data_IF_559296314623
#
_entry.id   IF_559296314623
#
_cell.length_a   1.000
_cell.length_b   1.000
_cell.length_c   1.000
_cell.angle_alpha   90.00
_cell.angle_beta   90.00
_cell.angle_gamma   90.00
#
_symmetry.space_group_name_H-M   'P 1'
#
loop_
_entity.id
_entity.type
_entity.pdbx_description
1 polymer ?
#
# COMPACT_ATOMS: atom_id res chain seq x y z
N UNK A 1 10.65 19.68 -31.83
CA UNK A 1 10.27 19.62 -30.89
C UNK A 1 9.60 18.29 -30.09
N UNK A 2 9.92 18.27 -28.78
CA UNK A 2 9.97 16.49 -28.16
C UNK A 2 8.33 16.50 -27.50
N UNK A 3 7.54 16.05 -28.29
CA UNK A 3 5.68 15.44 -27.60
C UNK A 3 6.34 14.70 -26.82
N UNK A 4 6.16 15.54 -25.42
CA UNK A 4 6.17 15.08 -24.02
C UNK A 4 4.64 13.97 -23.65
N UNK A 5 5.57 12.77 -24.12
CA UNK A 5 4.01 11.27 -23.84
C UNK A 5 4.01 11.41 -22.57
N UNK A 6 2.89 11.96 -21.72
CA UNK A 6 2.40 11.75 -20.63
C UNK A 6 1.70 10.49 -20.52
N UNK A 7 2.79 9.62 -19.75
CA UNK A 7 2.56 8.12 -19.67
C UNK A 7 1.83 7.85 -18.18
N UNK A 8 0.59 8.25 -18.53
CA UNK A 8 -0.94 7.85 -16.71
C UNK A 8 -0.24 6.84 -16.73
N UNK A 9 0.40 6.18 -15.08
CA UNK A 9 0.81 5.50 -14.41
C UNK A 9 -0.26 4.61 -14.06
N UNK A 10 -1.55 3.87 -14.17
CA UNK A 10 -2.60 3.34 -13.45
C UNK A 10 -2.46 2.96 -12.12
N UNK A 11 -0.87 2.84 -12.43
CA UNK A 11 -0.52 1.88 -10.95
C UNK A 11 -0.93 2.12 -9.35
N UNK A 12 -1.18 4.00 -9.36
CA UNK A 12 -1.30 4.19 -8.13
C UNK A 12 -3.13 3.99 -7.49
N UNK A 13 -3.38 3.62 -8.88
CA UNK A 13 -4.75 3.15 -8.25
C UNK A 13 -5.81 1.70 -7.82
N UNK A 14 -4.58 1.03 -8.17
CA UNK A 14 -4.13 -0.83 -7.95
C UNK A 14 -4.99 -1.03 -6.40
N UNK A 15 -4.28 -0.32 -5.50
CA UNK A 15 -4.67 -0.41 -3.98
C UNK A 15 -5.69 -0.24 -3.63
N UNK A 16 -6.78 0.69 -4.52
CA UNK A 16 -7.78 1.27 -3.89
C UNK A 16 -8.61 0.22 -4.55
N UNK A 17 -8.56 -0.36 -5.82
CA UNK A 17 -9.16 -1.10 -6.62
C UNK A 17 -9.36 -2.59 -5.90
N UNK A 18 -8.25 -2.96 -5.93
CA UNK A 18 -7.63 -4.24 -4.80
C UNK A 18 -8.73 -4.25 -3.53
N UNK A 19 -8.36 -3.32 -2.55
CA UNK A 19 -9.49 -3.40 -1.78
C UNK A 19 -10.51 -3.09 -1.64
N UNK A 20 -11.38 -2.42 -2.59
CA UNK A 20 -13.10 -2.35 -2.97
C UNK A 20 -13.36 -3.59 -4.12
N UNK A 21 -12.77 -4.47 -4.74
CA UNK A 21 -12.98 -6.42 -5.48
C UNK A 21 -12.62 -6.83 -3.92
N UNK A 22 -11.66 -7.42 -3.81
CA UNK A 22 -11.78 -7.79 -2.37
C UNK A 22 -13.36 -7.60 -1.58
N UNK A 23 -13.46 -6.58 -1.20
CA UNK A 23 -14.39 -5.99 -0.26
C UNK A 23 -15.69 -6.91 -0.59
N UNK A 24 -16.16 -6.22 -2.19
CA UNK A 24 -17.23 -7.01 -2.85
C UNK A 24 -17.68 -8.22 -2.94
N UNK A 25 -16.22 -9.09 -2.96
CA UNK A 25 -16.49 -10.56 -3.12
C UNK A 25 -16.84 -11.14 -2.26
N UNK A 26 -15.93 -10.49 -0.87
CA UNK A 26 -16.20 -11.41 0.29
C UNK A 26 -17.52 -10.69 1.11
N UNK A 27 -18.29 -9.40 0.68
CA UNK A 27 -19.18 -8.86 1.22
C UNK A 27 -19.94 -9.79 0.81
N UNK A 28 -20.10 -10.15 -0.75
CA UNK A 28 -21.06 -11.18 -1.67
C UNK A 28 -21.25 -12.57 -1.09
N UNK A 29 -20.09 -12.85 -1.15
CA UNK A 29 -19.94 -14.48 -0.17
C UNK A 29 -20.15 -14.38 1.01
N UNK A 30 -20.24 -13.60 1.91
CA UNK A 30 -20.24 -13.70 3.22
C UNK A 30 -22.22 -13.59 3.29
N UNK A 31 -22.23 -12.57 2.95
CA UNK A 31 -23.78 -12.08 3.41
C UNK A 31 -24.57 -13.15 3.09
N UNK A 32 -24.31 -13.56 1.50
CA UNK A 32 -25.32 -15.17 1.12
C UNK A 32 -25.16 -16.33 1.69
N UNK A 33 -23.91 -16.81 2.26
CA UNK A 33 -23.97 -17.79 3.53
C UNK A 33 -24.60 -17.30 4.83
N UNK A 34 -24.41 -16.18 5.12
CA UNK A 34 -24.87 -15.67 6.18
C UNK A 34 -26.38 -16.48 6.57
N UNK A 35 -27.39 -15.73 5.22
CA UNK A 35 -28.73 -15.87 5.00
C UNK A 35 -28.88 -16.77 4.62
N UNK A 36 -28.40 -17.89 3.76
CA UNK A 36 -28.99 -19.24 3.84
C UNK A 36 -28.64 -19.95 4.87
N UNK A 37 -27.71 -20.02 5.35
CA UNK A 37 -27.16 -21.01 6.96
C UNK A 37 -28.59 -20.30 8.04
N UNK A 38 -29.24 -18.93 8.37
CA UNK A 38 -29.58 -18.70 9.00
C UNK A 38 -31.38 -19.16 8.71
N UNK A 39 -31.78 -19.05 7.40
CA UNK A 39 -32.64 -19.23 6.74
C UNK A 39 -32.78 -20.75 7.20
N UNK A 40 -32.02 -22.06 6.29
CA UNK A 40 -31.75 -23.00 6.96
C UNK A 40 -32.12 -23.51 8.16
N UNK A 41 -31.94 -22.68 9.44
CA UNK A 41 -32.42 -22.93 10.58
C UNK A 41 -34.04 -22.33 10.73
N UNK A 42 -34.58 -22.62 9.95
CA UNK A 42 -35.90 -22.35 10.09
C UNK A 42 -36.26 -21.27 10.87
N UNK A 43 -35.66 -20.05 10.54
CA UNK A 43 -35.76 -18.84 10.77
C UNK A 43 -37.13 -18.42 10.56
N UNK A 44 -36.96 -17.10 11.06
CA UNK A 44 -38.35 -16.33 10.43
C UNK A 44 -37.85 -15.34 9.43
N UNK A 45 -38.30 -14.58 8.71
CA UNK A 45 -37.99 -13.91 7.36
C UNK A 45 -37.67 -12.63 7.97
N UNK A 46 -37.24 -12.11 8.98
CA UNK A 46 -37.14 -10.52 10.24
C UNK A 46 -36.43 -10.77 10.39
N UNK A 47 -36.08 -12.56 11.23
CA UNK A 47 -34.88 -12.66 11.98
C UNK A 47 -33.52 -13.25 10.97
N UNK A 48 -33.85 -13.30 9.55
CA UNK A 48 -32.97 -13.20 8.56
C UNK A 48 -32.71 -12.08 8.29
N UNK A 49 -33.53 -11.34 7.64
CA UNK A 49 -33.38 -9.88 7.28
C UNK A 49 -32.30 -9.51 8.94
N UNK A 50 -32.47 -9.27 9.83
CA UNK A 50 -31.87 -8.90 10.95
C UNK A 50 -30.43 -9.21 10.62
N UNK A 51 -30.11 -10.25 10.53
CA UNK A 51 -28.85 -11.12 10.68
C UNK A 51 -28.30 -10.59 9.18
N UNK A 52 -28.93 -11.12 7.92
CA UNK A 52 -28.45 -10.41 6.74
C UNK A 52 -27.67 -8.47 6.78
N UNK A 53 -28.97 -8.14 7.21
CA UNK A 53 -28.38 -6.52 7.03
C UNK A 53 -26.85 -6.44 8.82
N UNK A 54 -27.32 -6.92 9.69
CA UNK A 54 -26.34 -7.06 10.87
C UNK A 54 -24.98 -7.49 10.15
N UNK A 55 -24.95 -8.58 9.70
CA UNK A 55 -23.73 -9.24 9.22
C UNK A 55 -22.85 -8.60 8.56
N UNK A 56 -23.43 -7.70 6.88
CA UNK A 56 -23.36 -6.96 5.93
C UNK A 56 -22.41 -5.71 6.36
N UNK A 57 -23.46 -4.71 7.72
CA UNK A 57 -22.22 -3.86 8.27
C UNK A 57 -21.44 -3.98 8.63
N UNK A 58 -21.74 -4.87 9.86
CA UNK A 58 -20.08 -5.29 10.43
C UNK A 58 -19.20 -5.92 9.34
N UNK A 59 -19.14 -6.42 8.34
CA UNK A 59 -18.25 -7.19 7.65
C UNK A 59 -17.96 -5.59 6.71
N UNK A 60 -18.55 -4.75 6.71
CA UNK A 60 -18.19 -3.49 5.64
C UNK A 60 -17.22 -2.56 6.37
N UNK A 61 -18.13 -2.28 7.98
CA UNK A 61 -16.89 -1.84 9.03
C UNK A 61 -15.41 -2.35 9.34
N UNK A 62 -15.51 -3.79 9.48
CA UNK A 62 -14.19 -4.78 9.79
C UNK A 62 -13.46 -4.51 8.41
N UNK A 63 -13.55 -4.50 7.51
CA UNK A 63 -13.34 -4.07 6.22
C UNK A 63 -12.64 -3.12 5.93
N UNK A 64 -13.45 -1.77 6.28
CA UNK A 64 -12.85 -0.83 6.06
C UNK A 64 -11.82 -0.33 7.42
N UNK A 65 -12.32 -0.80 8.40
CA UNK A 65 -11.30 -0.30 9.27
C UNK A 65 -9.97 -1.32 10.19
N UNK A 66 -9.57 -2.39 9.12
CA UNK A 66 -8.54 -3.57 8.67
C UNK A 66 -8.09 -2.41 7.67
N UNK A 67 -8.09 -2.51 6.46
CA UNK A 67 -7.79 -1.64 5.42
C UNK A 67 -7.13 -0.40 5.59
N UNK A 68 -7.52 0.67 6.79
CA UNK A 68 -7.42 1.77 7.51
C UNK A 68 -5.96 1.89 8.08
N UNK A 69 -6.95 0.49 9.46
CA UNK A 69 -5.09 0.19 9.97
C UNK A 69 -3.82 -0.45 9.29
N UNK A 70 -4.19 -0.94 8.29
CA UNK A 70 -2.95 -1.69 7.18
C UNK A 70 -2.61 -0.79 6.23
N UNK A 71 -2.98 0.42 6.25
CA UNK A 71 -2.73 1.19 5.44
C UNK A 71 -1.54 2.32 6.33
N UNK A 72 -2.54 2.88 7.44
CA UNK A 72 -1.86 3.89 8.67
C UNK A 72 -0.34 3.33 8.56
N UNK A 73 -0.16 1.90 9.07
CA UNK A 73 0.86 1.07 9.62
C UNK A 73 2.15 1.05 8.70
N UNK A 74 1.64 1.13 7.52
CA UNK A 74 2.86 1.06 6.12
C UNK A 74 3.23 2.52 6.38
N UNK A 75 2.49 3.69 6.28
CA UNK A 75 2.93 4.90 6.21
C UNK A 75 3.64 5.45 7.78
N UNK A 76 3.38 4.67 8.57
CA UNK A 76 3.73 4.99 9.95
C UNK A 76 5.52 4.12 9.93
N UNK A 77 5.76 2.84 9.41
CA UNK A 77 6.72 2.67 8.99
C UNK A 77 7.37 3.05 8.07
N UNK A 78 7.02 3.65 6.99
CA UNK A 78 7.69 4.65 5.52
C UNK A 78 8.47 5.72 6.69
N UNK A 79 7.27 6.72 7.76
CA UNK A 79 7.84 7.63 8.39
C UNK A 79 8.90 7.13 9.28
N UNK A 80 8.91 5.89 10.08
CA UNK A 80 10.19 5.41 10.54
C UNK A 80 11.15 5.33 9.86
N UNK A 81 11.56 4.95 8.79
CA UNK A 81 12.51 3.98 8.11
C UNK A 81 13.11 5.78 7.38
N UNK A 82 12.18 6.56 7.12
CA UNK A 82 12.58 8.20 6.47
C UNK A 82 13.58 9.18 7.58
N UNK A 83 13.04 8.46 8.95
CA UNK A 83 13.46 9.17 10.04
C UNK A 83 15.13 8.83 10.69
N UNK A 84 15.08 6.97 10.33
CA UNK A 84 16.17 6.45 10.43
C UNK A 84 17.22 7.28 9.70
N UNK A 85 16.87 6.93 8.17
CA UNK A 85 17.69 7.12 6.90
C UNK A 85 18.34 8.92 7.34
N UNK A 86 17.32 9.63 7.93
CA UNK A 86 17.99 10.81 8.00
C UNK A 86 18.84 11.12 9.08
N UNK A 87 18.97 10.14 10.03
CA UNK A 87 19.86 10.03 11.01
C UNK A 87 21.40 9.69 10.58
N UNK A 88 21.17 8.18 9.40
CA UNK A 88 22.17 7.74 8.58
C UNK A 88 22.91 8.56 7.85
N UNK A 89 22.58 9.91 7.26
CA UNK A 89 23.03 10.49 6.36
C UNK A 89 23.26 11.95 7.01
N UNK A 90 23.20 12.09 8.07
CA UNK A 90 23.55 12.91 9.27
C UNK A 90 25.01 12.12 9.70
N UNK A 91 25.07 11.28 10.23
CA UNK A 91 25.94 11.00 10.67
C UNK A 91 26.94 10.04 9.71
N UNK A 92 26.47 9.33 8.92
CA UNK A 92 27.27 8.32 8.13
C UNK A 92 27.59 8.73 6.24
N UNK A 93 27.64 10.06 5.93
CA UNK A 93 27.05 10.17 4.74
C UNK A 93 28.22 9.94 3.70
N UNK A 94 29.35 9.74 3.47
CA UNK A 94 30.23 8.99 2.65
C UNK A 94 29.72 7.21 2.86
N UNK A 95 29.30 6.66 3.77
CA UNK A 95 28.50 5.28 3.60
C UNK A 95 27.23 5.64 2.94
N UNK A 96 26.53 6.45 2.99
CA UNK A 96 25.39 6.39 2.54
C UNK A 96 25.16 6.88 1.15
N UNK A 97 26.47 7.43 0.73
CA UNK A 97 26.72 7.83 -0.81
C UNK A 97 27.20 6.58 -1.64
N UNK A 98 28.19 6.10 -0.90
CA UNK A 98 28.60 4.45 -1.16
C UNK A 98 27.47 3.43 -1.58
N UNK A 99 26.25 3.34 -0.44
CA UNK A 99 25.43 2.70 -0.68
C UNK A 99 24.25 2.76 -1.57
N UNK A 100 24.05 4.42 -1.92
CA UNK A 100 23.38 4.82 -3.13
C UNK A 100 24.07 4.78 -4.00
N UNK A 101 25.40 4.70 -4.48
CA UNK A 101 26.40 4.34 -5.56
C UNK A 101 25.61 2.86 -5.56
N UNK A 102 26.16 1.81 -5.01
CA UNK A 102 25.68 0.25 -4.95
C UNK A 102 24.47 0.23 -5.75
N UNK A 103 23.63 1.23 -5.29
CA UNK A 103 22.41 0.64 -6.04
C UNK A 103 22.02 0.83 -7.31
N UNK A 104 22.80 1.71 -7.63
CA UNK A 104 22.95 1.61 -9.10
C UNK A 104 23.84 0.72 -10.19
N UNK A 105 24.83 0.48 -8.80
CA UNK A 105 26.05 -0.58 -10.21
C UNK A 105 25.20 -1.65 -9.89
N UNK A 106 24.23 -2.14 -9.05
CA UNK A 106 23.65 -3.51 -9.15
C UNK A 106 22.46 -3.36 -9.93
N UNK A 107 21.95 -2.22 -10.73
CA UNK A 107 21.32 -1.87 -11.82
C UNK A 107 21.82 -1.96 -12.90
N UNK A 108 22.92 -1.94 -12.98
CA UNK A 108 23.69 -2.48 -14.44
C UNK A 108 24.87 -0.93 -14.63
N UNK A 109 24.49 0.31 -13.69
CA UNK A 109 25.39 1.61 -13.89
C UNK A 109 26.96 1.39 -13.26
N UNK A 110 27.99 1.55 -14.58
CA UNK A 110 29.20 1.71 -14.11
C UNK A 110 29.86 2.40 -13.03
N UNK A 111 30.84 1.97 -12.40
CA UNK A 111 31.25 2.24 -10.55
C UNK A 111 31.49 3.98 -10.41
N UNK A 112 32.16 4.09 -11.44
CA UNK A 112 31.96 5.81 -11.75
C UNK A 112 31.38 6.84 -11.79
N UNK A 113 30.12 5.91 -13.18
CA UNK A 113 29.19 7.07 -13.01
C UNK A 113 27.94 6.86 -11.93
N UNK A 114 27.92 5.39 -11.62
CA UNK A 114 27.09 5.56 -10.20
C UNK A 114 27.40 6.46 -8.75
N UNK A 115 28.92 6.36 -8.63
CA UNK A 115 29.43 7.58 -8.02
C UNK A 115 28.83 9.07 -7.89
N UNK A 116 29.25 9.28 -9.41
CA UNK A 116 28.55 10.65 -10.18
C UNK A 116 27.20 10.99 -9.30
N UNK A 117 26.54 9.84 -10.09
CA UNK A 117 24.67 9.95 -9.63
C UNK A 117 24.20 10.04 -8.08
N UNK A 118 25.29 9.28 -7.49
CA UNK A 118 24.52 9.69 -5.76
C UNK A 118 24.83 10.79 -5.81
N UNK A 119 25.88 11.48 -6.30
CA UNK A 119 26.83 12.65 -5.40
C UNK A 119 25.56 14.08 -6.29
N UNK A 120 25.33 13.54 -7.18
CA UNK A 120 23.91 14.39 -7.93
C UNK A 120 22.77 14.69 -6.96
N UNK A 121 22.33 13.03 -6.57
CA UNK A 121 21.08 12.57 -6.05
C UNK A 121 20.85 13.25 -4.54
N UNK A 122 22.06 13.28 -4.12
CA UNK A 122 22.42 13.50 -2.70
C UNK A 122 22.38 15.24 -2.53
N UNK A 123 23.13 15.83 -3.59
CA UNK A 123 22.93 17.18 -3.70
C UNK A 123 21.47 17.87 -3.97
N UNK A 124 20.36 17.37 -4.70
CA UNK A 124 19.46 17.68 -4.79
C UNK A 124 18.30 17.46 -3.96
N UNK A 125 18.07 15.94 -3.62
CA UNK A 125 17.46 15.38 -2.63
C UNK A 125 17.65 13.63 -1.96
N UNK A 126 18.25 13.47 -1.08
CA UNK A 126 19.21 12.51 -1.05
C UNK A 126 17.88 11.13 -0.43
N UNK A 127 17.01 11.57 -0.38
CA UNK A 127 15.51 10.61 0.28
C UNK A 127 14.43 10.72 -0.84
N UNK A 128 14.72 11.56 -1.79
CA UNK A 128 13.72 11.40 -3.44
C UNK A 128 12.33 12.74 -2.68
#
# INVERSE_FOLDING_TARGET
>A
MSRLHTENHLVSRVGWLRAAVLGANDGIVSTASLIIGVASANATTASVLVAGVAGLVAGAMSMAAGEYVSVSSQADTEHADLARERKELASQPEFERHELAQIYIDRGVEPQLALQVADQLMAKDALG
#
